data_IF_698763916725
#
_entry.id   IF_698763916725
#
_cell.length_a   1.000
_cell.length_b   1.000
_cell.length_c   1.000
_cell.angle_alpha   90.00
_cell.angle_beta   90.00
_cell.angle_gamma   90.00
#
_symmetry.space_group_name_H-M   'P 1'
#
loop_
_entity.id
_entity.type
_entity.pdbx_description
1 polymer ?
#
# COMPACT_ATOMS: atom_id res chain seq x y z
N UNK A 1 -18.10 -57.05 2.96
CA UNK A 1 -16.76 -56.80 2.50
C UNK A 1 -16.19 -55.20 3.10
N UNK A 2 -15.52 -55.57 4.24
CA UNK A 2 -15.22 -54.22 4.81
C UNK A 2 -13.71 -53.63 4.23
N UNK A 3 -13.56 -52.30 3.56
CA UNK A 3 -12.50 -51.92 3.09
C UNK A 3 -11.93 -51.07 4.08
N UNK A 4 -10.64 -51.81 4.65
CA UNK A 4 -9.41 -51.40 5.34
C UNK A 4 -8.99 -50.04 5.06
N UNK A 5 -9.49 -48.89 5.53
CA UNK A 5 -9.04 -47.24 5.09
C UNK A 5 -7.29 -47.55 5.59
N UNK A 6 -6.55 -47.49 4.68
CA UNK A 6 -5.09 -47.51 4.98
C UNK A 6 -4.55 -46.12 5.76
N UNK A 7 -3.92 -46.10 6.95
CA UNK A 7 -3.81 -44.86 7.76
C UNK A 7 -2.65 -43.91 6.97
N UNK A 8 -2.76 -42.60 7.24
CA UNK A 8 -1.79 -41.66 6.58
C UNK A 8 -0.22 -41.61 6.77
N UNK A 9 0.29 -41.95 6.28
CA UNK A 9 2.07 -42.04 6.64
C UNK A 9 2.12 -40.65 7.41
N UNK A 10 3.31 -40.32 7.96
CA UNK A 10 3.75 -39.21 9.01
C UNK A 10 4.25 -38.30 7.53
N UNK A 11 4.93 -38.84 6.56
CA UNK A 11 5.35 -37.45 5.68
C UNK A 11 3.99 -36.98 4.82
N UNK A 12 2.72 -38.08 4.63
CA UNK A 12 1.55 -37.71 4.01
C UNK A 12 0.97 -35.90 4.91
N UNK A 13 1.03 -36.61 6.47
CA UNK A 13 0.11 -35.61 7.26
C UNK A 13 0.85 -34.54 7.20
N UNK A 14 2.35 -34.43 7.54
CA UNK A 14 3.58 -33.27 7.70
C UNK A 14 2.84 -32.78 6.24
N UNK A 15 2.87 -33.13 5.17
CA UNK A 15 2.83 -32.36 3.67
C UNK A 15 0.95 -31.71 4.01
N UNK A 16 0.21 -32.39 4.47
CA UNK A 16 -0.95 -31.94 4.28
C UNK A 16 -1.26 -31.03 5.39
N UNK A 17 -0.04 -30.80 6.48
CA UNK A 17 -0.29 -29.97 7.60
C UNK A 17 0.33 -28.44 6.88
N UNK A 18 1.32 -28.34 6.22
CA UNK A 18 1.97 -27.81 5.67
C UNK A 18 1.37 -27.21 5.01
N UNK A 19 0.61 -27.76 3.28
CA UNK A 19 -0.65 -27.29 2.78
C UNK A 19 -1.54 -26.49 3.23
N UNK A 20 -2.46 -26.83 4.34
CA UNK A 20 -3.33 -26.57 5.49
C UNK A 20 -2.53 -24.67 5.86
N UNK A 21 -1.57 -24.72 6.09
CA UNK A 21 -0.66 -23.59 6.89
C UNK A 21 -0.33 -22.75 5.88
N UNK A 22 -0.02 -22.92 4.90
CA UNK A 22 0.17 -22.31 3.53
C UNK A 22 -1.27 -21.64 3.02
N UNK A 23 -2.31 -22.87 2.79
CA UNK A 23 -3.62 -22.12 2.88
C UNK A 23 -4.57 -20.92 3.79
N UNK A 24 -4.13 -21.50 4.93
CA UNK A 24 -4.99 -20.65 6.16
C UNK A 24 -4.28 -19.02 5.89
N UNK A 25 -2.63 -19.35 5.76
CA UNK A 25 -2.02 -17.63 6.06
C UNK A 25 -2.53 -16.62 4.64
N UNK A 26 -2.43 -17.72 3.02
CA UNK A 26 -2.84 -17.04 1.94
C UNK A 26 -4.58 -16.25 2.35
N UNK A 27 -5.46 -16.95 2.86
CA UNK A 27 -6.84 -16.86 2.90
C UNK A 27 -6.59 -15.91 4.08
N UNK A 28 -5.95 -15.93 5.40
CA UNK A 28 -6.20 -15.16 6.32
C UNK A 28 -5.33 -13.61 5.87
N UNK A 29 -4.46 -13.49 5.63
CA UNK A 29 -4.06 -12.34 4.34
C UNK A 29 -4.83 -11.87 3.67
N UNK A 30 -5.75 -12.45 2.87
CA UNK A 30 -6.69 -11.90 2.00
C UNK A 30 -7.49 -11.54 2.48
N UNK A 31 -8.49 -11.88 3.46
CA UNK A 31 -9.31 -11.58 4.78
C UNK A 31 -8.81 -10.41 5.21
N UNK A 32 -7.85 -10.48 5.78
CA UNK A 32 -7.11 -8.79 6.32
C UNK A 32 -7.09 -7.88 4.99
N UNK A 33 -6.31 -8.28 4.16
CA UNK A 33 -6.20 -7.22 2.79
C UNK A 33 -7.80 -6.67 2.46
N UNK A 34 -8.96 -6.94 2.63
CA UNK A 34 -10.01 -6.61 2.01
C UNK A 34 -10.79 -6.25 3.10
N UNK A 35 -10.91 -7.08 4.48
CA UNK A 35 -11.66 -6.21 5.38
C UNK A 35 -10.68 -5.44 7.27
N UNK A 36 -9.96 -5.68 6.71
CA UNK A 36 -9.26 -4.32 7.70
C UNK A 36 -9.72 -3.03 7.48
N UNK A 37 -9.62 -2.07 8.28
CA UNK A 37 -10.29 -0.92 8.63
C UNK A 37 -8.93 -0.06 8.01
N UNK A 38 -9.00 0.93 6.33
CA UNK A 38 -8.29 1.41 5.95
C UNK A 38 -8.41 2.82 6.04
N UNK A 39 -6.80 3.43 6.12
CA UNK A 39 -6.46 4.81 6.35
C UNK A 39 -7.29 5.93 4.86
N UNK A 40 -7.92 7.23 5.45
CA UNK A 40 -7.94 8.07 4.49
C UNK A 40 -6.84 8.98 4.34
N UNK A 41 -6.14 9.19 5.10
CA UNK A 41 -5.48 10.10 4.82
C UNK A 41 -3.78 9.46 4.89
N UNK A 42 -2.94 9.81 4.23
CA UNK A 42 -1.34 9.52 4.36
C UNK A 42 -0.42 10.70 5.50
N UNK A 43 -0.37 9.86 6.42
CA UNK A 43 0.43 10.51 7.29
C UNK A 43 1.77 11.10 7.44
N UNK A 44 2.23 10.62 6.51
CA UNK A 44 3.55 10.42 6.35
C UNK A 44 3.69 11.74 4.81
N UNK A 45 2.53 11.84 3.96
CA UNK A 45 2.60 12.38 2.81
C UNK A 45 1.87 13.57 2.58
N UNK A 46 0.99 14.05 3.92
CA UNK A 46 0.33 14.87 3.85
C UNK A 46 -1.23 15.29 2.90
N UNK A 47 -1.89 14.21 2.31
CA UNK A 47 -2.39 14.30 1.26
C UNK A 47 -3.26 12.91 1.82
N UNK A 48 -5.32 13.42 1.14
CA UNK A 48 -5.86 12.45 1.11
C UNK A 48 -5.34 11.22 0.21
N UNK A 49 -5.94 9.70 0.65
CA UNK A 49 -5.86 8.96 0.15
C UNK A 49 -6.82 8.57 -0.70
N UNK A 50 -6.55 7.82 -2.08
CA UNK A 50 -7.61 7.20 -3.54
C UNK A 50 -9.31 6.83 -2.18
N UNK A 51 -9.82 7.12 -2.91
CA UNK A 51 -11.50 6.91 -2.19
C UNK A 51 -11.56 5.57 -3.42
N UNK A 52 -12.95 5.51 -2.30
CA UNK A 52 -13.73 3.75 -3.03
C UNK A 52 -14.62 4.51 -4.39
N UNK A 53 -14.28 3.88 -5.63
CA UNK A 53 -14.67 4.53 -7.05
C UNK A 53 -16.44 3.97 -6.82
N UNK A 54 -16.98 5.23 -7.13
CA UNK A 54 -18.55 5.42 -7.41
C UNK A 54 -19.31 4.20 -8.76
N UNK A 55 -19.64 3.40 -8.82
CA UNK A 55 -20.41 2.42 -9.58
C UNK A 55 -21.08 3.34 -10.92
N UNK A 56 -20.95 3.19 -11.80
CA UNK A 56 -21.53 3.77 -13.12
C UNK A 56 -21.74 2.67 -14.46
N UNK A 57 -22.79 2.36 -14.94
CA UNK A 57 -22.61 1.00 -16.46
C UNK A 57 -21.50 1.74 -17.08
N UNK A 58 -21.73 3.03 -17.58
CA UNK A 58 -20.29 3.30 -18.50
C UNK A 58 -19.08 3.25 -18.07
N UNK A 59 -19.00 3.55 -16.51
CA UNK A 59 -17.46 3.69 -16.00
C UNK A 59 -17.05 2.17 -15.46
N UNK A 60 -17.87 0.75 -15.76
CA UNK A 60 -17.26 -0.28 -15.95
C UNK A 60 -17.18 -0.97 -17.35
N UNK A 61 -17.79 -0.64 -18.09
CA UNK A 61 -17.65 -0.70 -19.27
C UNK A 61 -16.35 -0.23 -20.30
N UNK A 62 -16.28 1.69 -19.88
CA UNK A 62 -14.85 2.19 -20.25
C UNK A 62 -13.60 1.34 -19.07
N UNK A 63 -13.87 0.76 -18.20
CA UNK A 63 -13.29 0.51 -17.59
C UNK A 63 -12.21 1.34 -16.27
N UNK A 64 -12.83 2.06 -16.46
CA UNK A 64 -12.82 3.22 -15.19
C UNK A 64 -12.60 3.09 -13.55
N UNK A 65 -13.99 2.35 -13.61
CA UNK A 65 -14.75 1.84 -12.04
C UNK A 65 -13.44 0.89 -11.77
N UNK A 66 -13.08 -0.19 -12.83
CA UNK A 66 -11.76 -1.35 -12.23
C UNK A 66 -10.83 -0.71 -12.20
N UNK A 67 -9.85 0.30 -13.10
CA UNK A 67 -9.03 1.24 -12.33
C UNK A 67 -9.63 1.74 -11.27
N UNK A 68 -10.42 2.36 -11.15
CA UNK A 68 -10.19 3.07 -9.62
C UNK A 68 -10.23 2.03 -8.44
N UNK A 69 -11.04 0.89 -8.77
CA UNK A 69 -10.60 -0.25 -7.89
C UNK A 69 -9.45 -0.45 -7.02
N UNK A 70 -8.26 -0.63 -8.00
CA UNK A 70 -7.39 -1.03 -8.18
C UNK A 70 -6.04 -0.06 -7.53
N UNK A 71 -6.40 1.39 -8.05
CA UNK A 71 -6.00 2.37 -6.76
C UNK A 71 -6.34 2.41 -5.40
N UNK A 72 -7.85 2.29 -5.29
CA UNK A 72 -7.95 2.26 -4.45
C UNK A 72 -7.36 1.44 -3.62
N UNK A 73 -7.07 -0.41 -3.65
CA UNK A 73 -6.95 -0.88 -3.38
C UNK A 73 -5.21 -0.68 -2.39
N UNK A 74 -4.53 -0.18 -3.75
CA UNK A 74 -2.77 -0.11 -4.10
C UNK A 74 -2.73 0.84 -2.85
N UNK A 75 -3.72 2.28 -2.75
CA UNK A 75 -3.10 3.41 -1.97
C UNK A 75 -3.31 3.61 -1.03
N UNK A 76 -4.55 2.10 -0.62
CA UNK A 76 -5.12 2.49 1.36
C UNK A 76 -4.95 1.16 1.71
N UNK A 77 -3.56 0.37 1.14
CA UNK A 77 -3.97 -0.82 2.09
C UNK A 77 -3.67 -0.81 3.92
N UNK A 78 -4.01 -1.55 4.07
CA UNK A 78 -4.11 -1.79 5.61
C UNK A 78 -3.00 -1.59 6.33
N UNK A 79 -2.02 -0.64 7.44
CA UNK A 79 -0.83 -0.34 7.98
C UNK A 79 0.13 0.14 6.84
N UNK A 80 -0.58 0.80 5.28
CA UNK A 80 0.32 1.29 4.49
C UNK A 80 1.69 1.82 5.19
N UNK A 81 1.27 3.08 5.92
CA UNK A 81 2.53 3.85 6.35
C UNK A 81 3.32 3.16 7.86
N UNK A 82 3.09 2.30 8.18
CA UNK A 82 4.11 1.74 9.05
C UNK A 82 4.43 0.75 7.84
N UNK A 83 4.07 0.04 6.97
CA UNK A 83 4.99 -0.69 6.55
C UNK A 83 6.16 -0.12 5.66
N UNK A 84 5.54 1.06 5.59
CA UNK A 84 6.77 2.23 4.42
C UNK A 84 7.67 2.72 5.79
N UNK A 85 7.95 2.66 6.97
CA UNK A 85 8.55 3.32 7.70
C UNK A 85 9.54 1.81 8.03
N UNK A 86 8.89 0.89 7.95
CA UNK A 86 9.94 -0.73 7.91
C UNK A 86 10.34 -0.78 6.52
N UNK A 87 10.25 -0.44 5.63
CA UNK A 87 10.78 -0.71 4.52
C UNK A 87 12.12 0.67 4.49
N UNK A 88 11.61 1.74 4.92
CA UNK A 88 12.53 3.29 5.04
C UNK A 88 13.83 2.37 6.29
N UNK A 89 13.35 2.12 7.77
CA UNK A 89 14.46 1.71 8.08
C UNK A 89 15.47 0.71 7.98
N UNK A 90 14.75 -0.75 7.23
CA UNK A 90 15.35 -1.53 6.34
C UNK A 90 16.56 -0.72 5.32
N UNK A 91 16.03 -0.09 4.32
CA UNK A 91 16.86 0.85 3.67
C UNK A 91 18.30 1.76 4.47
N UNK A 92 18.01 2.28 5.51
CA UNK A 92 18.85 2.97 6.00
C UNK A 92 19.97 2.36 6.73
N UNK A 93 19.54 1.18 6.86
CA UNK A 93 20.33 0.20 7.14
C UNK A 93 21.86 -0.46 6.54
N UNK A 94 21.30 -0.11 4.96
CA UNK A 94 22.17 -0.20 4.28
C UNK A 94 23.01 0.98 3.75
N UNK A 95 22.84 1.97 4.26
CA UNK A 95 22.96 3.77 4.01
C UNK A 95 22.36 4.01 2.59
N UNK A 96 20.25 3.88 2.54
CA UNK A 96 20.26 4.67 1.39
C UNK A 96 19.00 5.32 2.00
N UNK A 97 19.29 6.71 1.80
CA UNK A 97 18.68 7.66 2.67
C UNK A 97 17.49 8.22 1.56
N UNK A 98 16.28 8.59 2.08
CA UNK A 98 15.35 8.96 1.54
C UNK A 98 15.16 10.13 1.17
N UNK A 99 14.88 10.57 0.08
CA UNK A 99 15.05 11.77 -0.85
C UNK A 99 13.61 12.73 0.30
N UNK A 100 14.45 14.00 0.76
CA UNK A 100 13.36 15.37 1.21
C UNK A 100 12.01 14.96 0.81
N UNK A 101 11.08 15.35 1.59
CA UNK A 101 9.75 14.99 1.30
C UNK A 101 9.00 14.08 1.59
N UNK A 102 9.56 12.81 1.84
CA UNK A 102 8.71 11.50 1.90
C UNK A 102 8.50 10.75 3.18
N UNK A 103 9.40 11.73 4.28
CA UNK A 103 9.12 10.97 5.74
C UNK A 103 8.68 11.98 6.24
N UNK A 104 8.23 11.63 7.67
CA UNK A 104 7.64 12.38 8.86
C UNK A 104 8.19 13.11 10.00
N UNK A 105 9.51 13.20 9.16
CA UNK A 105 10.01 14.23 10.27
C UNK A 105 9.64 15.53 10.26
N UNK A 106 8.51 16.15 11.23
CA UNK A 106 8.35 17.03 11.31
C UNK A 106 9.88 17.83 11.46
N UNK A 107 9.78 19.35 10.39
CA UNK A 107 11.29 20.05 10.94
C UNK A 107 10.63 21.09 11.93
N UNK A 108 11.21 21.13 13.10
CA UNK A 108 11.31 21.65 14.30
C UNK A 108 10.46 23.02 14.35
N UNK A 109 10.64 23.45 13.30
CA UNK A 109 10.50 25.03 13.27
C UNK A 109 9.70 25.35 11.74
N UNK A 110 8.64 26.43 12.18
CA UNK A 110 8.13 26.92 11.49
C UNK A 110 8.86 27.39 10.48
N UNK A 111 9.13 26.95 9.31
CA UNK A 111 9.43 27.76 8.29
C UNK A 111 8.25 28.37 7.76
N UNK A 112 7.93 29.64 7.76
CA UNK A 112 6.90 30.55 7.12
C UNK A 112 6.88 30.44 5.12
N UNK A 113 6.25 29.87 4.61
CA UNK A 113 6.17 29.71 3.11
C UNK A 113 6.50 30.93 2.64
N UNK A 114 7.60 31.47 2.63
CA UNK A 114 8.02 32.56 1.46
C UNK A 114 8.01 31.93 0.42
N UNK A 115 7.38 31.78 -0.03
CA UNK A 115 6.73 32.05 -2.12
C UNK A 115 7.22 33.29 -2.20
N UNK A 116 8.55 33.66 -2.82
CA UNK A 116 8.47 34.90 -4.04
C UNK A 116 7.50 35.16 -4.74
N UNK A 117 6.21 35.97 -4.14
CA UNK A 117 5.46 36.88 -5.05
C UNK A 117 5.64 37.71 -6.28
N UNK A 118 6.76 37.57 -6.94
CA UNK A 118 7.34 38.30 -7.96
C UNK A 118 7.48 37.65 -9.13
N UNK A 119 6.78 38.34 -10.06
CA UNK A 119 7.05 38.02 -11.36
C UNK A 119 8.46 37.85 -11.82
N UNK A 120 8.88 36.44 -12.45
CA UNK A 120 9.87 36.01 -13.18
C UNK A 120 9.52 36.97 -14.51
N UNK A 121 10.89 38.37 -14.67
CA UNK A 121 11.19 38.31 -15.89
C UNK A 121 11.93 37.83 -16.74
N UNK A 122 11.79 37.61 -18.03
CA UNK A 122 12.51 36.28 -18.90
C UNK A 122 13.50 37.14 -19.66
N UNK A 123 14.61 36.83 -19.24
CA UNK A 123 15.90 37.35 -19.40
C UNK A 123 16.33 37.48 -20.94
N UNK A 124 15.46 36.57 -21.66
CA UNK A 124 15.20 35.68 -23.18
C UNK A 124 14.17 36.66 -24.12
N UNK A 125 13.41 37.79 -23.41
CA UNK A 125 12.89 38.09 -24.63
C UNK A 125 13.03 39.03 -25.17
N UNK A 126 14.46 39.84 -25.22
CA UNK A 126 14.81 40.79 -25.95
C UNK A 126 16.14 40.31 -26.87
N UNK A 127 16.25 38.96 -27.17
CA UNK A 127 17.92 38.98 -27.91
C UNK A 127 17.61 37.89 -29.31
#
# INVERSE_FOLDING_TARGET
>A
MEEKRKKPDAATVVKAVNAAVLCLLGLGISAYLLLAPRPTQSGIENRDLAKFPEFSWESYFNAEYTAGITEYFTDTAPGRDTYKNIITDIRALFGITPKEGVIGVKPNDPVEDERPTGEVSDPLANR
#
